data_IF_296925330031
#
_entry.id   IF_296925330031
#
_cell.length_a   1.000
_cell.length_b   1.000
_cell.length_c   1.000
_cell.angle_alpha   90.00
_cell.angle_beta   90.00
_cell.angle_gamma   90.00
#
_symmetry.space_group_name_H-M   'P 1'
#
loop_
_entity.id
_entity.type
_entity.pdbx_description
1 polymer ?
#
# COMPACT_ATOMS: atom_id res chain seq x y z
N UNK A 1 13.46 20.38 7.60
CA UNK A 1 12.78 19.53 8.35
C UNK A 1 11.75 18.61 8.26
N UNK A 2 11.85 17.28 7.84
CA UNK A 2 10.51 17.04 7.60
C UNK A 2 9.81 16.78 9.22
N UNK A 3 8.39 16.48 9.45
CA UNK A 3 7.77 16.74 10.37
C UNK A 3 7.96 15.06 10.58
N UNK A 4 7.37 14.91 12.24
CA UNK A 4 7.05 12.90 12.06
C UNK A 4 6.14 12.75 11.32
N UNK A 5 6.66 11.71 10.34
CA UNK A 5 6.15 10.47 9.12
C UNK A 5 5.26 9.80 9.87
N UNK A 6 4.16 10.41 10.56
CA UNK A 6 3.42 9.38 11.53
C UNK A 6 1.29 9.24 10.66
N UNK A 7 1.27 8.13 10.55
CA UNK A 7 -0.52 8.37 9.90
C UNK A 7 -1.61 8.79 11.40
N UNK A 8 -2.07 9.68 11.58
CA UNK A 8 -2.18 10.50 11.94
C UNK A 8 -3.55 8.84 12.41
N UNK A 9 -3.74 9.07 14.00
CA UNK A 9 -4.83 7.94 14.31
C UNK A 9 -6.61 8.32 13.66
N UNK A 10 -7.28 7.67 12.68
CA UNK A 10 -8.30 7.49 12.36
C UNK A 10 -9.55 6.40 12.92
N UNK A 11 -10.71 7.06 12.36
CA UNK A 11 -11.54 5.79 12.58
C UNK A 11 -11.20 4.97 11.65
N UNK A 12 -11.64 5.42 10.21
CA UNK A 12 -11.29 4.75 9.37
C UNK A 12 -10.03 5.31 8.09
N UNK A 13 -9.61 4.19 7.35
CA UNK A 13 -8.64 4.31 6.43
C UNK A 13 -8.74 4.18 4.83
N UNK A 14 -8.23 5.13 4.09
CA UNK A 14 -8.08 4.59 2.60
C UNK A 14 -6.81 3.54 2.13
N UNK A 15 -7.05 2.60 2.06
CA UNK A 15 -5.89 2.05 1.50
C UNK A 15 -6.06 1.51 0.11
N UNK A 16 -4.59 1.38 -0.06
CA UNK A 16 -3.92 1.23 -1.78
C UNK A 16 -2.89 0.32 -1.46
N UNK A 17 -3.29 -1.00 -2.32
CA UNK A 17 -2.55 -2.22 -2.27
C UNK A 17 -1.79 -2.43 -3.68
N UNK A 18 -0.78 -1.79 -3.56
CA UNK A 18 0.04 -2.09 -5.30
C UNK A 18 0.82 -3.31 -5.52
N UNK A 19 0.52 -4.38 -6.35
CA UNK A 19 1.21 -5.33 -6.70
C UNK A 19 -0.23 -6.69 -5.98
N UNK A 20 -1.25 -6.13 -5.75
CA UNK A 20 -2.81 -6.63 -5.20
C UNK A 20 -2.92 -8.24 -6.13
N UNK A 21 -2.42 -8.78 -7.32
CA UNK A 21 -2.58 -9.77 -7.82
C UNK A 21 -1.78 -10.50 -7.28
N UNK A 22 -0.29 -10.72 -6.76
CA UNK A 22 0.45 -11.33 -6.59
C UNK A 22 0.32 -12.26 -5.34
N UNK A 23 1.02 -12.98 -4.80
CA UNK A 23 1.04 -13.91 -3.45
C UNK A 23 0.99 -12.93 -2.24
N UNK A 24 1.99 -12.33 -1.87
CA UNK A 24 2.11 -11.39 -0.97
C UNK A 24 0.87 -10.23 -1.43
N UNK A 25 0.48 -9.82 -2.31
CA UNK A 25 -0.45 -8.44 -2.56
C UNK A 25 -1.86 -9.10 -1.71
N UNK A 26 -2.13 -10.44 -2.50
CA UNK A 26 -3.29 -11.27 -1.82
C UNK A 26 -3.38 -11.65 -0.33
N UNK A 27 -2.17 -11.61 0.05
CA UNK A 27 -2.16 -12.51 1.29
C UNK A 27 -2.53 -10.84 2.65
N UNK A 28 -2.17 -9.51 2.51
CA UNK A 28 -2.38 -8.43 2.46
C UNK A 28 -4.04 -7.94 2.31
N UNK A 29 -4.35 -8.25 1.07
CA UNK A 29 -6.14 -8.21 1.45
C UNK A 29 -6.49 -9.08 2.27
N UNK A 30 -6.22 -10.34 2.11
CA UNK A 30 -6.71 -10.88 3.59
C UNK A 30 -5.94 -11.12 4.80
N UNK A 31 -5.38 -10.59 4.88
CA UNK A 31 -4.75 -10.07 6.40
C UNK A 31 -5.49 -8.73 7.16
N UNK A 32 -5.94 -7.73 6.12
CA UNK A 32 -6.75 -6.42 5.83
C UNK A 32 -8.16 -6.95 6.09
N UNK A 33 -8.61 -7.91 5.62
CA UNK A 33 -10.01 -8.58 6.07
C UNK A 33 -9.84 -9.25 7.24
N UNK A 34 -8.86 -10.13 7.75
CA UNK A 34 -9.19 -10.96 9.32
C UNK A 34 -8.44 -10.11 10.54
N UNK A 35 -8.02 -9.24 10.43
CA UNK A 35 -7.69 -8.60 11.35
C UNK A 35 -9.02 -7.35 11.36
N UNK A 36 -9.96 -7.05 10.62
CA UNK A 36 -11.01 -6.14 10.98
C UNK A 36 -10.29 -4.89 10.81
N UNK A 37 -9.42 -4.36 9.97
CA UNK A 37 -8.65 -3.40 10.17
C UNK A 37 -9.77 -2.25 9.32
N UNK A 38 -9.75 -0.71 9.82
CA UNK A 38 -10.81 -0.36 9.45
C UNK A 38 -10.74 0.33 8.04
N UNK A 39 -11.37 0.08 7.04
CA UNK A 39 -10.96 -0.04 5.79
C UNK A 39 -12.21 1.00 5.29
N UNK A 40 -12.29 2.55 5.13
CA UNK A 40 -13.31 3.01 4.40
C UNK A 40 -12.90 2.55 2.80
N UNK A 41 -11.78 2.79 2.45
CA UNK A 41 -12.14 2.22 0.60
C UNK A 41 -10.84 1.85 0.49
N UNK A 42 -10.91 0.47 0.07
CA UNK A 42 -9.85 -0.46 -0.91
C UNK A 42 -9.42 0.26 -2.37
N UNK A 43 -7.77 0.30 -2.56
CA UNK A 43 -8.02 0.02 -3.98
C UNK A 43 -6.78 -0.36 -4.04
N UNK A 44 -6.88 -1.69 -5.26
CA UNK A 44 -6.52 -2.41 -5.75
C UNK A 44 -5.46 -2.14 -6.97
N UNK A 45 -4.10 -2.69 -7.06
CA UNK A 45 -3.58 -1.69 -8.36
C UNK A 45 -2.36 -3.22 -8.37
N UNK A 46 -2.35 -3.13 -10.18
CA UNK A 46 -1.50 -4.19 -10.61
C UNK A 46 -1.02 -3.62 -11.48
N UNK A 47 -0.25 -4.12 -12.48
CA UNK A 47 -0.22 -4.39 -13.83
C UNK A 47 -0.92 -4.16 -14.54
N UNK A 48 -1.36 -3.51 -16.11
CA UNK A 48 -2.28 -3.62 -17.10
C UNK A 48 -2.34 -5.11 -17.51
N UNK A 49 -1.76 -5.94 -17.89
CA UNK A 49 -1.68 -7.44 -17.77
C UNK A 49 -2.97 -8.17 -16.82
N UNK A 50 -2.65 -7.61 -15.80
CA UNK A 50 -3.51 -7.89 -14.45
C UNK A 50 -4.50 -7.16 -14.00
N UNK A 51 -5.13 -6.05 -14.47
CA UNK A 51 -6.15 -5.08 -14.48
C UNK A 51 -7.55 -5.96 -15.30
N UNK A 52 -8.50 -5.69 -14.59
CA UNK A 52 -9.74 -6.45 -14.64
C UNK A 52 -9.90 -7.66 -13.56
N UNK A 53 -8.98 -7.92 -12.86
CA UNK A 53 -9.07 -9.12 -12.38
C UNK A 53 -9.75 -8.61 -11.21
N UNK A 54 -10.67 -9.40 -10.27
CA UNK A 54 -11.20 -9.09 -9.01
C UNK A 54 -11.12 -9.86 -7.94
N UNK A 55 -10.66 -9.27 -6.89
CA UNK A 55 -10.86 -9.86 -5.53
C UNK A 55 -11.63 -9.97 -4.52
N UNK A 56 -12.33 -10.21 -3.65
CA UNK A 56 -12.73 -10.15 -2.86
C UNK A 56 -12.48 -9.36 -1.64
N UNK A 57 -13.22 -8.40 -1.06
CA UNK A 57 -12.56 -7.95 0.20
C UNK A 57 -13.92 -7.64 1.17
N UNK A 58 -14.34 -8.23 2.21
CA UNK A 58 -15.41 -8.28 3.25
C UNK A 58 -17.08 -8.48 2.15
N UNK A 59 -16.81 -9.82 1.51
CA UNK A 59 -17.89 -10.25 0.51
C UNK A 59 -18.35 -9.32 -0.48
N UNK A 60 -17.69 -8.41 -0.73
CA UNK A 60 -17.75 -7.53 -1.55
C UNK A 60 -16.25 -7.80 -3.05
N UNK A 61 -17.09 -7.63 -3.74
CA UNK A 61 -16.07 -7.81 -5.44
C UNK A 61 -14.91 -6.29 -5.48
N UNK A 62 -14.03 -6.41 -5.29
CA UNK A 62 -13.23 -5.16 -5.77
C UNK A 62 -12.33 -5.07 -6.89
N UNK A 63 -12.12 -4.63 -7.91
CA UNK A 63 -11.70 -4.79 -9.06
C UNK A 63 -10.32 -4.81 -9.00
N UNK A 64 -9.32 -4.73 -9.69
CA UNK A 64 -7.45 -4.61 -9.55
C UNK A 64 -7.87 -3.70 -11.00
N UNK A 65 -7.30 -2.65 -10.73
CA UNK A 65 -6.99 -1.17 -11.77
C UNK A 65 -5.03 -1.45 -12.14
N UNK A 66 -5.35 -0.71 -13.41
CA UNK A 66 -3.92 -0.95 -13.90
C UNK A 66 -3.21 0.58 -12.60
N UNK A 67 -1.81 0.23 -12.40
CA UNK A 67 -1.18 0.94 -11.86
C UNK A 67 -1.18 2.71 -12.27
N UNK A 68 -0.79 2.62 -13.41
CA UNK A 68 -0.94 3.72 -14.33
C UNK A 68 -1.65 4.93 -14.08
N UNK A 69 -2.94 4.37 -14.70
CA UNK A 69 -4.27 4.99 -15.05
C UNK A 69 -4.90 5.29 -13.57
N UNK A 70 -4.11 4.98 -12.38
CA UNK A 70 -5.50 4.90 -10.84
C UNK A 70 -4.77 6.66 -10.36
N UNK A 71 -5.98 6.63 -10.12
CA UNK A 71 -5.83 8.16 -8.75
C UNK A 71 -5.60 7.93 -7.93
N UNK A 72 -4.24 8.35 -7.05
CA UNK A 72 -3.75 7.92 -5.79
C UNK A 72 -4.74 8.84 -4.43
N UNK A 73 -5.23 10.18 -5.29
CA UNK A 73 -5.81 10.86 -4.64
C UNK A 73 -6.53 10.44 -3.03
N UNK A 74 -6.18 11.08 -2.08
CA UNK A 74 -6.85 10.84 -0.89
C UNK A 74 -6.41 9.02 -0.37
N UNK A 75 -5.35 8.50 -0.87
CA UNK A 75 -5.20 7.33 -0.14
C UNK A 75 -4.74 7.70 0.96
N UNK A 76 -4.66 6.88 2.41
CA UNK A 76 -3.76 7.46 3.69
C UNK A 76 -2.65 6.67 4.06
N UNK A 77 -3.10 5.06 3.43
CA UNK A 77 -1.85 3.94 3.51
C UNK A 77 -1.48 2.98 2.48
N UNK A 78 -0.65 2.87 1.54
CA UNK A 78 0.07 2.00 0.41
C UNK A 78 0.66 1.00 1.02
N UNK A 79 0.23 -0.38 0.53
CA UNK A 79 1.22 -1.30 0.97
C UNK A 79 1.75 -1.56 -0.75
N UNK A 80 2.70 -1.79 -0.56
CA UNK A 80 3.21 -2.02 -1.83
C UNK A 80 3.80 -4.08 -1.81
N UNK A 81 4.06 -4.36 -2.80
CA UNK A 81 4.55 -5.59 -3.03
C UNK A 81 4.48 -6.17 -4.70
N UNK A 82 5.03 -4.99 -5.48
CA UNK A 82 4.88 -4.60 -6.86
C UNK A 82 6.86 -5.21 -7.17
N UNK A 83 7.60 -5.51 -6.61
CA UNK A 83 8.78 -5.26 -6.81
C UNK A 83 9.33 -3.68 -6.98
N UNK A 84 11.04 -3.81 -6.38
CA UNK A 84 11.62 -2.49 -6.89
C UNK A 84 11.93 -1.83 -7.86
N UNK A 85 12.15 -1.58 -8.74
CA UNK A 85 11.91 -0.86 -10.00
C UNK A 85 10.52 0.10 -9.80
N UNK A 86 9.49 -1.13 -10.03
CA UNK A 86 7.52 -0.93 -9.95
C UNK A 86 7.87 0.28 -8.40
N UNK A 87 8.39 0.22 -7.52
CA UNK A 87 8.07 1.16 -6.39
C UNK A 87 8.88 2.25 -6.44
N UNK A 88 9.83 2.44 -7.02
CA UNK A 88 10.87 3.61 -6.91
C UNK A 88 9.57 4.10 -8.24
N UNK A 89 9.02 3.91 -9.39
CA UNK A 89 7.91 4.56 -9.95
C UNK A 89 7.11 4.83 -9.54
N UNK A 90 6.68 4.44 -8.42
CA UNK A 90 5.28 4.64 -7.57
C UNK A 90 5.15 5.50 -6.15
N UNK A 91 5.95 5.09 -5.35
CA UNK A 91 6.27 5.75 -4.33
C UNK A 91 6.01 7.24 -4.14
N UNK A 92 7.29 7.89 -4.70
CA UNK A 92 7.02 9.14 -4.81
C UNK A 92 6.27 10.16 -5.21
N UNK A 93 5.26 9.19 -5.67
CA UNK A 93 3.50 9.82 -6.13
C UNK A 93 2.36 9.35 -5.30
N UNK A 94 2.82 8.27 -4.69
CA UNK A 94 1.42 8.21 -3.79
C UNK A 94 2.34 8.93 -2.79
N UNK A 95 3.65 9.23 -1.81
CA UNK A 95 4.38 9.98 -0.81
C UNK A 95 3.31 11.63 -1.24
N UNK A 96 3.68 12.04 -2.30
CA UNK A 96 3.37 13.19 -2.68
C UNK A 96 1.95 14.02 -2.70
N UNK A 97 0.95 12.79 -2.72
CA UNK A 97 -0.32 12.49 -3.00
C UNK A 97 -0.95 12.85 -1.04
N UNK A 98 -0.01 12.51 -0.53
CA UNK A 98 0.27 12.23 1.07
C UNK A 98 -0.41 10.93 1.84
N UNK A 99 0.17 10.41 1.11
CA UNK A 99 -0.02 9.02 1.51
C UNK A 99 1.00 8.63 2.13
N UNK A 100 1.17 7.47 3.56
CA UNK A 100 2.20 6.89 3.93
C UNK A 100 2.20 4.79 3.45
N UNK A 101 3.41 5.42 2.54
CA UNK A 101 3.98 3.81 1.68
C UNK A 101 4.73 3.25 2.35
N UNK A 102 4.46 1.89 2.69
CA UNK A 102 5.12 0.69 3.54
C UNK A 102 5.30 0.01 2.39
N UNK A 103 6.53 -0.28 1.98
CA UNK A 103 7.21 -1.00 0.94
C UNK A 103 7.56 -2.23 1.09
N UNK A 104 7.36 -3.74 0.66
CA UNK A 104 7.69 -4.52 0.86
C UNK A 104 9.09 -5.18 -0.08
N UNK A 105 9.17 -4.27 -0.94
CA UNK A 105 10.50 -4.47 -1.77
C UNK A 105 11.96 -4.16 -1.54
N UNK A 106 12.62 -4.32 -2.37
CA UNK A 106 14.35 -3.75 -1.72
C UNK A 106 14.35 -2.65 -2.22
N UNK A 107 13.92 -2.38 -2.56
CA UNK A 107 13.51 -0.45 -3.40
C UNK A 107 14.73 0.18 -2.57
N UNK A 108 14.31 0.63 -1.04
CA UNK A 108 14.62 1.71 0.19
C UNK A 108 15.34 1.30 1.32
N UNK A 109 15.22 -0.18 1.47
CA UNK A 109 15.60 -0.81 2.44
C UNK A 109 17.13 -0.26 2.97
N UNK A 110 18.01 0.41 2.30
CA UNK A 110 19.20 1.05 2.62
C UNK A 110 19.04 2.63 2.71
N UNK A 111 18.28 3.17 2.37
CA UNK A 111 17.97 4.43 2.20
C UNK A 111 18.06 5.22 3.85
N UNK A 112 18.91 6.31 3.73
CA UNK A 112 18.85 6.85 4.96
C UNK A 112 17.83 7.34 5.50
N UNK A 113 17.32 7.68 4.60
CA UNK A 113 16.17 8.93 4.65
C UNK A 113 14.53 7.75 5.54
N UNK A 114 14.54 6.33 4.87
CA UNK A 114 13.41 5.97 4.68
C UNK A 114 13.67 5.08 5.81
N UNK A 115 12.88 4.56 7.36
CA UNK A 115 13.00 3.53 8.31
C UNK A 115 12.61 1.91 7.76
N UNK A 116 13.29 1.26 8.18
CA UNK A 116 13.41 0.27 8.35
C UNK A 116 12.91 -0.74 9.63
N UNK A 117 11.48 -1.22 8.97
CA UNK A 117 10.99 -1.08 10.21
C UNK A 117 10.54 -2.62 10.57
N UNK A 118 10.46 -3.37 11.69
CA UNK A 118 10.12 -4.57 12.04
C UNK A 118 8.93 -3.84 13.69
N UNK A 119 7.89 -4.10 13.40
CA UNK A 119 7.31 -3.67 14.85
C UNK A 119 7.30 -3.98 15.83
N UNK A 120 7.78 -5.32 15.82
CA UNK A 120 7.93 -6.07 17.14
C UNK A 120 9.64 -6.05 17.85
N UNK A 121 10.67 -5.19 16.77
CA UNK A 121 12.14 -5.23 17.68
C UNK A 121 12.29 -3.46 17.29
N UNK A 122 11.39 -2.80 16.17
CA UNK A 122 12.09 -1.07 16.28
C UNK A 122 11.13 -0.46 16.55
N UNK A 123 9.94 -0.07 16.69
CA UNK A 123 8.34 0.64 16.83
C UNK A 123 8.59 2.08 16.39
N UNK A 124 9.78 2.59 17.43
CA UNK A 124 9.74 4.18 17.23
C UNK A 124 10.70 4.55 16.02
N UNK A 125 10.66 3.60 14.85
CA UNK A 125 11.91 4.02 13.74
C UNK A 125 10.82 4.91 12.90
#
# INVERSE_FOLDING_TARGET
MLGPVGISAKDTYNVTILGATGAVGRAMVQTLERRHFPVARLLLLASGKSAGTVLKFSGRDVPVIDAEEADFSGTDIALFSAGADVSRSYAGRMVSAGAVVIDNSSAYRMDEGVPLVVPEVNPES
#
